data_IF_978040238223
#
_entry.id   IF_978040238223
#
_cell.length_a   1.000
_cell.length_b   1.000
_cell.length_c   1.000
_cell.angle_alpha   90.00
_cell.angle_beta   90.00
_cell.angle_gamma   90.00
#
_symmetry.space_group_name_H-M   'P 1'
#
loop_
_entity.id
_entity.type
_entity.pdbx_description
1 polymer ?
#
# COMPACT_ATOMS: atom_id res chain seq x y z
N UNK A 1 -19.19 -4.71 -3.03
CA UNK A 1 -18.03 -5.55 -2.44
C UNK A 1 -17.33 -3.54 -1.87
N UNK A 2 -17.11 -3.67 -0.60
CA UNK A 2 -16.44 -2.54 -0.21
C UNK A 2 -15.23 -2.15 -1.32
N UNK A 3 -15.16 -1.64 -2.19
CA UNK A 3 -14.03 -1.06 -3.04
C UNK A 3 -12.95 -0.28 -1.98
N UNK A 4 -11.48 -0.79 -2.14
CA UNK A 4 -10.95 -0.14 -0.99
C UNK A 4 -10.83 0.91 -2.18
N UNK A 5 -10.62 2.20 -1.76
CA UNK A 5 -10.22 3.70 -2.32
C UNK A 5 -8.77 3.89 -2.58
N UNK A 6 -8.68 3.67 -3.98
CA UNK A 6 -7.22 4.04 -3.89
C UNK A 6 -6.76 5.13 -3.35
N UNK A 7 -6.99 6.06 -2.74
CA UNK A 7 -6.48 6.62 -1.74
C UNK A 7 -6.04 5.81 -0.63
N UNK A 8 -7.06 5.02 -0.32
CA UNK A 8 -6.42 3.80 0.99
C UNK A 8 -5.11 2.79 0.68
N UNK A 9 -5.30 2.72 -0.71
CA UNK A 9 -3.95 1.74 -1.49
C UNK A 9 -2.82 2.53 -1.25
N UNK A 10 -3.39 3.97 -1.74
CA UNK A 10 -2.05 4.69 -1.80
C UNK A 10 -1.09 5.01 -0.37
N UNK A 11 -2.00 4.74 0.60
CA UNK A 11 -1.81 5.49 1.87
C UNK A 11 -1.39 4.28 2.22
N UNK A 12 -1.60 3.09 2.24
CA UNK A 12 -0.70 2.44 2.74
C UNK A 12 0.31 1.32 2.18
N UNK A 13 0.26 1.55 0.57
CA UNK A 13 1.70 1.59 0.08
C UNK A 13 2.78 2.53 0.54
N UNK A 14 2.52 3.69 0.74
CA UNK A 14 3.16 4.77 0.90
C UNK A 14 3.97 4.55 2.37
N UNK A 15 3.14 3.98 3.21
CA UNK A 15 3.82 2.98 4.65
C UNK A 15 4.44 2.13 4.32
N UNK A 16 4.64 1.57 3.34
CA UNK A 16 5.72 0.60 3.07
C UNK A 16 6.75 1.02 2.20
N UNK A 17 6.64 2.16 2.01
CA UNK A 17 8.06 2.76 1.15
C UNK A 17 8.54 3.73 2.06
N UNK A 18 9.97 3.96 1.93
CA UNK A 18 11.12 4.67 2.62
C UNK A 18 10.14 6.08 2.83
N UNK A 19 10.72 6.76 3.92
CA UNK A 19 11.41 6.97 4.32
C UNK A 19 11.09 5.87 5.92
N UNK A 20 9.83 5.32 5.86
CA UNK A 20 9.36 4.68 6.90
C UNK A 20 9.03 3.11 6.41
N UNK A 21 9.63 1.94 6.05
CA UNK A 21 9.27 1.29 5.38
C UNK A 21 8.82 0.37 6.68
N UNK A 22 6.95 0.41 6.57
CA UNK A 22 6.73 -0.81 7.93
C UNK A 22 6.36 -1.75 7.67
N UNK A 23 6.65 -2.85 8.14
CA UNK A 23 6.47 -4.58 7.84
C UNK A 23 4.89 -4.44 7.58
N UNK A 24 4.57 -5.43 6.29
CA UNK A 24 3.47 -5.86 5.70
C UNK A 24 2.57 -6.59 6.80
N UNK A 25 3.63 -7.23 7.28
CA UNK A 25 2.58 -7.67 8.78
C UNK A 25 1.97 -6.97 9.42
N UNK A 26 3.05 -5.84 10.53
CA UNK A 26 2.07 -4.72 10.96
C UNK A 26 0.92 -3.89 10.26
N UNK A 27 0.77 -3.80 8.76
CA UNK A 27 0.28 -3.25 8.06
C UNK A 27 -1.35 -3.79 8.08
N UNK A 28 -0.98 -4.92 8.03
CA UNK A 28 -1.91 -6.66 7.67
C UNK A 28 -2.75 -6.65 8.79
N UNK A 29 -2.51 -6.16 9.86
CA UNK A 29 -2.75 -6.12 11.39
C UNK A 29 -3.33 -5.02 11.86
N UNK A 30 -2.74 -3.89 11.26
CA UNK A 30 -3.37 -2.40 11.82
C UNK A 30 -4.54 -2.47 10.40
N UNK A 31 -4.42 -2.65 9.03
CA UNK A 31 -5.73 -2.36 8.42
C UNK A 31 -6.87 -3.67 8.57
N UNK A 32 -6.77 -4.15 8.72
CA UNK A 32 -7.28 -6.06 8.15
C UNK A 32 -7.16 -5.90 7.19
N UNK A 33 -6.27 -5.76 6.07
CA UNK A 33 -5.63 -6.48 4.68
C UNK A 33 -4.87 -7.56 5.07
N UNK A 34 -5.41 -8.74 4.03
CA UNK A 34 -4.29 -9.37 4.04
C UNK A 34 -2.93 -9.09 3.55
N UNK A 35 -2.02 -10.07 4.04
CA UNK A 35 -0.61 -9.97 3.75
C UNK A 35 -0.35 -10.18 1.97
N UNK A 36 -1.29 -10.74 1.65
CA UNK A 36 -0.77 -11.00 0.11
C UNK A 36 -1.80 -9.58 -0.77
N UNK A 37 -2.67 -8.90 0.02
CA UNK A 37 -3.24 -7.92 -0.75
C UNK A 37 -2.04 -6.95 -1.11
N UNK A 38 -1.56 -6.91 0.23
CA UNK A 38 -0.43 -5.73 0.41
C UNK A 38 0.98 -6.09 -0.40
N UNK A 39 1.26 -7.38 -0.72
CA UNK A 39 2.26 -7.74 -1.62
C UNK A 39 2.12 -7.34 -2.55
N UNK A 40 0.66 -7.93 -3.66
CA UNK A 40 0.42 -7.57 -4.41
C UNK A 40 0.76 -5.87 -5.10
N UNK A 41 -0.25 -4.58 -3.91
CA UNK A 41 0.00 -3.66 -4.33
C UNK A 41 1.13 -3.30 -4.03
N UNK A 42 2.33 -3.07 -3.46
CA UNK A 42 3.67 -3.12 -2.85
C UNK A 42 3.98 -3.39 -4.35
N UNK A 43 4.35 -4.74 -5.08
CA UNK A 43 4.28 -5.32 -6.60
C UNK A 43 4.05 -4.43 -7.45
N UNK A 44 2.76 -4.16 -7.34
CA UNK A 44 2.05 -2.98 -8.67
C UNK A 44 2.66 -1.90 -8.66
N UNK A 45 2.65 -1.31 -7.59
CA UNK A 45 3.04 0.19 -7.40
C UNK A 45 4.95 0.33 -7.61
N UNK A 46 5.84 -0.84 -7.65
CA UNK A 46 7.02 -1.02 -8.00
C UNK A 46 7.22 -1.22 -9.15
N UNK A 47 6.19 -1.72 -9.93
CA UNK A 47 6.05 -2.28 -11.19
C UNK A 47 5.52 -0.89 -12.13
N UNK A 48 4.99 -0.19 -11.57
CA UNK A 48 4.49 0.78 -12.60
C UNK A 48 5.41 2.27 -12.63
N UNK A 49 6.45 1.52 -11.64
CA UNK A 49 7.94 2.99 -10.79
C UNK A 49 6.92 4.02 -11.05
N UNK A 50 5.97 3.99 -10.12
CA UNK A 50 5.53 5.31 -9.81
C UNK A 50 5.71 5.21 -8.11
N UNK A 51 6.64 6.60 -7.86
CA UNK A 51 6.38 7.60 -6.82
C UNK A 51 4.68 7.76 -6.47
N UNK A 52 4.21 7.18 -5.33
CA UNK A 52 2.69 7.28 -4.87
C UNK A 52 2.22 8.86 -5.77
N UNK A 53 1.02 8.79 -5.98
CA UNK A 53 -0.09 9.84 -6.66
C UNK A 53 0.31 11.24 -5.88
N UNK A 54 1.15 12.13 -6.02
CA UNK A 54 1.15 13.25 -5.44
C UNK A 54 -0.17 13.85 -6.05
N UNK A 55 -1.49 14.01 -4.92
CA UNK A 55 -2.95 14.55 -5.89
C UNK A 55 -2.36 15.72 -6.10
N UNK A 56 -2.93 16.68 -7.16
CA UNK A 56 -3.31 17.67 -7.65
C UNK A 56 -4.12 18.22 -7.32
#
# INVERSE_FOLDING_TARGET
>A
MPSYSDEFKAQVVKKMMPPHSQPVSALSLETGISAAALYRWKNQYRAKGFVVPSKK
#
